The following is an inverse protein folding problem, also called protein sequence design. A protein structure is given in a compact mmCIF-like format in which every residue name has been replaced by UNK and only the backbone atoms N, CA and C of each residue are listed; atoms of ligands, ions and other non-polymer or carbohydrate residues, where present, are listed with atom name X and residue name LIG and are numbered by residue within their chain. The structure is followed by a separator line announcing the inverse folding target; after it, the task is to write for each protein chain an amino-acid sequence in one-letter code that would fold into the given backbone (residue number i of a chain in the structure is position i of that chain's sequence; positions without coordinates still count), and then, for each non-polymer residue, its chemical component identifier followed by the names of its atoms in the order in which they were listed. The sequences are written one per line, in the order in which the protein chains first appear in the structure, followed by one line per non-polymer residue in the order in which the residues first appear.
data_IF_434360109109
#
_entry.id   IF_434360109109
#
_cell.length_a   1.000
_cell.length_b   1.000
_cell.length_c   1.000
_cell.angle_alpha   90.00
_cell.angle_beta   90.00
_cell.angle_gamma   90.00
#
_symmetry.space_group_name_H-M   'P 1'
#
loop_
_entity.id
_entity.type
_entity.pdbx_description
1 polymer ?
#
# COMPACT_ATOMS: atom_id res chain seq x y z
N UNK A 1 13.24 24.11 -0.82
CA UNK A 1 11.83 23.61 -1.57
C UNK A 1 10.34 24.26 -1.15
N UNK A 2 9.87 23.38 0.28
CA UNK A 2 9.07 23.73 1.02
C UNK A 2 9.10 25.25 1.57
N UNK A 3 9.91 25.61 1.67
CA UNK A 3 10.30 27.36 2.42
C UNK A 3 9.91 28.43 1.06
N UNK A 4 10.14 28.17 0.05
CA UNK A 4 9.79 28.97 -0.97
C UNK A 4 8.33 29.10 -1.08
N UNK A 5 7.35 28.12 -1.23
CA UNK A 5 6.43 27.71 -1.01
C UNK A 5 5.40 28.30 0.03
N UNK A 6 6.18 27.95 1.44
CA UNK A 6 5.63 29.28 2.20
C UNK A 6 5.71 30.68 2.73
N UNK A 7 6.78 31.01 1.43
CA UNK A 7 7.01 32.22 1.71
C UNK A 7 5.94 33.34 0.34
N UNK A 8 5.17 32.27 -0.38
CA UNK A 8 4.22 32.99 -1.28
C UNK A 8 4.14 33.41 -2.84
N UNK A 9 5.34 33.31 -2.87
CA UNK A 9 6.06 32.84 -4.55
C UNK A 9 6.35 31.86 -4.92
N UNK A 10 5.24 31.86 -5.93
CA UNK A 10 4.98 30.30 -6.83
C UNK A 10 5.66 30.79 -7.92
N UNK A 11 6.88 30.91 -7.92
CA UNK A 11 7.46 30.80 -9.50
C UNK A 11 8.20 29.67 -10.04
N UNK A 12 7.09 28.65 -9.97
CA UNK A 12 7.08 27.42 -10.56
C UNK A 12 5.91 27.30 -11.60
N UNK A 13 6.17 26.95 -12.13
CA UNK A 13 5.42 26.04 -13.72
C UNK A 13 4.82 25.07 -13.32
N UNK A 14 3.19 25.43 -13.15
CA UNK A 14 2.21 24.28 -12.43
C UNK A 14 0.92 24.00 -13.70
N UNK A 15 1.02 23.09 -13.47
CA UNK A 15 -0.40 22.33 -14.34
C UNK A 15 -1.18 21.54 -13.67
N UNK A 16 -2.71 21.84 -14.11
CA UNK A 16 -3.34 20.83 -13.26
C UNK A 16 -3.17 19.50 -13.22
N UNK A 17 -3.46 18.64 -12.50
CA UNK A 17 -3.41 17.32 -12.48
C UNK A 17 -4.25 16.85 -13.57
N UNK A 18 -3.54 15.69 -14.39
CA UNK A 18 -4.71 14.95 -15.29
C UNK A 18 -5.70 14.24 -15.04
N UNK A 19 -6.12 14.11 -13.71
CA UNK A 19 -6.93 13.33 -12.89
C UNK A 19 -8.26 14.39 -12.59
N UNK A 20 -8.15 15.65 -13.03
CA UNK A 20 -8.65 16.62 -12.17
C UNK A 20 -8.95 17.20 -13.57
N UNK A 21 -10.70 17.48 -13.42
CA UNK A 21 -11.22 17.94 -14.56
C UNK A 21 -12.45 18.80 -14.60
N UNK A 22 -11.98 20.07 -14.73
CA UNK A 22 -12.22 21.34 -14.64
C UNK A 22 -13.87 21.53 -15.61
N UNK A 23 -15.23 22.51 -15.31
CA UNK A 23 -16.05 22.37 -16.25
C UNK A 23 -16.80 23.83 -15.58
N UNK A 24 -17.06 24.44 -16.77
CA UNK A 24 -17.92 25.31 -16.60
C UNK A 24 -19.09 25.57 -16.39
N UNK A 25 -19.70 25.54 -14.99
CA UNK A 25 -21.63 25.57 -15.15
C UNK A 25 -21.65 26.83 -14.50
N UNK A 26 -23.32 27.49 -14.65
CA UNK A 26 -23.78 28.39 -13.84
C UNK A 26 -22.84 29.39 -13.62
N UNK A 27 -22.20 30.06 -14.04
CA UNK A 27 -21.25 31.28 -13.30
C UNK A 27 -20.62 31.20 -12.49
N UNK A 28 -20.18 29.72 -12.12
CA UNK A 28 -19.36 29.17 -11.28
C UNK A 28 -18.18 27.65 -12.16
N UNK A 29 -16.75 27.58 -11.55
CA UNK A 29 -16.43 26.34 -11.60
C UNK A 29 -16.30 25.05 -11.61
N UNK A 30 -16.63 24.06 -11.90
CA UNK A 30 -16.58 22.77 -10.80
C UNK A 30 -15.26 22.18 -11.44
N UNK A 31 -14.82 21.45 -10.30
CA UNK A 31 -13.12 20.89 -10.26
C UNK A 31 -14.17 19.35 -10.00
N UNK A 32 -13.76 18.24 -10.85
CA UNK A 32 -13.73 17.14 -10.59
C UNK A 32 -12.58 16.25 -10.25
N UNK A 33 -12.63 15.42 -9.01
CA UNK A 33 -11.05 15.11 -9.30
C UNK A 33 -11.19 14.22 -7.65
N UNK A 34 -11.09 12.91 -7.55
CA UNK A 34 -10.63 12.13 -6.41
C UNK A 34 -12.16 10.98 -6.24
N UNK A 35 -13.06 11.17 -7.36
CA UNK A 35 -14.48 11.28 -6.93
C UNK A 35 -15.49 12.08 -6.44
N UNK A 36 -15.01 13.54 -6.40
CA UNK A 36 -15.21 14.43 -5.53
C UNK A 36 -15.55 15.59 -6.80
N UNK A 37 -16.29 16.97 -6.19
CA UNK A 37 -16.45 18.02 -6.64
C UNK A 37 -16.25 19.34 -6.15
N UNK A 38 -15.45 19.92 -6.38
CA UNK A 38 -14.91 21.77 -6.04
C UNK A 38 -15.97 22.46 -6.62
N UNK A 39 -16.57 23.34 -6.28
CA UNK A 39 -17.67 24.27 -6.58
C UNK A 39 -16.57 25.83 -6.24
N UNK A 40 -16.26 26.30 -7.54
CA UNK A 40 -15.72 27.83 -7.08
C UNK A 40 -16.51 28.87 -8.20
N UNK A 41 -17.57 29.59 -7.23
CA UNK A 41 -17.98 30.51 -7.67
C UNK A 41 -17.16 31.33 -8.75
N UNK A 42 -17.26 31.40 -9.85
CA UNK A 42 -16.58 32.47 -10.67
C UNK A 42 -17.74 33.41 -11.80
N UNK A 43 -18.05 34.58 -11.15
CA UNK A 43 -19.48 35.29 -11.77
C UNK A 43 -18.28 35.91 -13.14
N UNK A 44 -16.93 36.62 -12.77
CA UNK A 44 -16.44 37.24 -13.64
C UNK A 44 -15.69 36.41 -14.40
N UNK A 45 -15.20 35.17 -14.70
CA UNK A 45 -14.53 34.23 -15.43
C UNK A 45 -13.29 33.99 -14.61
N UNK A 46 -12.78 34.77 -14.40
CA UNK A 46 -11.20 34.71 -13.91
C UNK A 46 -10.67 33.38 -13.62
N UNK A 47 -11.44 32.43 -12.29
CA UNK A 47 -11.38 31.37 -12.16
C UNK A 47 -11.33 30.15 -13.52
N UNK A 48 -11.99 30.34 -14.30
CA UNK A 48 -12.13 29.60 -15.62
C UNK A 48 -10.35 30.25 -15.92
N UNK A 49 -10.42 31.48 -16.55
CA UNK A 49 -9.27 31.66 -17.14
C UNK A 49 -7.78 31.21 -16.39
N UNK A 50 -8.10 31.09 -15.28
CA UNK A 50 -6.54 31.01 -13.79
C UNK A 50 -6.39 29.37 -14.11
N UNK A 51 -7.56 28.37 -13.96
CA UNK A 51 -7.48 26.87 -14.32
C UNK A 51 -7.19 26.43 -16.09
N UNK A 52 -7.68 27.32 -17.19
CA UNK A 52 -7.71 26.68 -18.25
C UNK A 52 -6.39 27.26 -18.85
N UNK A 53 -5.28 28.08 -17.99
CA UNK A 53 -4.20 28.60 -18.25
C UNK A 53 -3.11 27.55 -17.59
N UNK A 54 -3.27 26.59 -16.28
CA UNK A 54 -2.55 25.78 -15.75
C UNK A 54 -2.29 25.27 -16.79
N UNK A 55 -1.24 25.15 -17.48
CA UNK A 55 -0.97 23.93 -18.28
C UNK A 55 0.13 23.82 -18.37
N UNK A 56 1.28 24.52 -17.61
CA UNK A 56 2.73 24.17 -17.04
C UNK A 56 3.80 24.49 -18.08
N UNK A 57 3.24 25.94 -18.78
CA UNK A 57 4.29 26.68 -19.61
C UNK A 57 4.46 28.20 -18.88
N UNK A 58 3.98 28.39 -17.99
CA UNK A 58 3.57 29.92 -17.66
C UNK A 58 4.19 29.75 -16.21
N UNK A 59 5.24 30.19 -15.42
CA UNK A 59 4.98 30.30 -14.14
C UNK A 59 3.82 30.65 -13.72
N UNK A 60 3.51 30.14 -12.08
CA UNK A 60 1.88 30.54 -11.31
C UNK A 60 1.55 32.00 -11.06
N UNK A 61 2.99 32.32 -10.85
CA UNK A 61 2.68 33.95 -10.03
C UNK A 61 2.49 34.86 -11.42
N UNK A 62 3.04 34.62 -12.95
CA UNK A 62 2.73 35.49 -13.66
C UNK A 62 1.31 35.46 -14.39
N UNK A 63 0.55 33.96 -14.22
CA UNK A 63 -0.29 33.54 -14.73
C UNK A 63 -1.41 34.34 -13.60
N UNK A 64 -1.04 34.75 -12.62
CA UNK A 64 -2.02 35.40 -11.37
C UNK A 64 -2.31 36.96 -11.99
N UNK A 65 -0.79 37.36 -12.10
CA UNK A 65 -0.91 38.89 -12.56
C UNK A 65 -1.76 38.89 -13.83
N UNK A 66 -1.56 38.05 -15.12
CA UNK A 66 -2.27 38.18 -16.34
C UNK A 66 -3.57 38.12 -16.27
N UNK A 67 -3.72 36.86 -15.73
CA UNK A 67 -5.76 36.94 -15.41
C UNK A 67 -6.06 38.15 -14.53
N UNK A 68 -5.30 38.80 -13.72
CA UNK A 68 -6.03 39.91 -12.43
C UNK A 68 -6.10 41.00 -13.18
N UNK A 69 -5.05 41.08 -14.56
CA UNK A 69 -4.99 42.62 -15.50
C UNK A 69 -6.51 42.24 -16.33
N UNK A 70 -6.54 40.54 -16.79
CA UNK A 70 -7.79 40.60 -17.69
C UNK A 70 -8.93 40.55 -16.95
N UNK A 71 -9.29 40.18 -15.92
CA UNK A 71 -10.25 40.31 -15.22
C UNK A 71 -10.12 41.24 -13.88
N UNK A 72 -10.39 42.78 -13.99
CA UNK A 72 -10.60 43.86 -13.61
C UNK A 72 -11.46 43.75 -12.24
N UNK A 73 -12.57 43.48 -12.12
CA UNK A 73 -13.44 42.79 -11.33
C UNK A 73 -13.02 42.24 -10.37
N UNK A 74 -12.42 41.01 -10.27
CA UNK A 74 -11.45 40.21 -9.47
C UNK A 74 -9.95 40.46 -8.73
N UNK A 75 -10.01 40.70 -7.54
CA UNK A 75 -8.49 40.85 -7.21
C UNK A 75 -7.42 39.81 -7.38
N UNK A 76 -6.24 40.34 -7.82
CA UNK A 76 -4.83 39.61 -7.67
C UNK A 76 -4.77 38.61 -6.06
N UNK A 77 -5.45 39.36 -5.19
CA UNK A 77 -5.66 38.51 -4.18
C UNK A 77 -6.51 37.22 -3.78
N UNK A 78 -7.72 37.36 -4.31
CA UNK A 78 -8.85 36.34 -4.72
C UNK A 78 -8.23 35.14 -5.56
N UNK A 79 -7.28 36.04 -6.21
CA UNK A 79 -7.23 35.03 -7.67
C UNK A 79 -5.91 33.86 -7.01
N UNK A 80 -5.17 34.52 -6.24
CA UNK A 80 -4.01 33.86 -5.36
C UNK A 80 -4.07 32.98 -4.37
N UNK A 81 -5.35 33.42 -3.69
CA UNK A 81 -6.14 33.00 -2.70
C UNK A 81 -6.65 31.12 -3.19
N UNK A 82 -7.57 31.52 -4.60
CA UNK A 82 -7.84 29.86 -5.27
C UNK A 82 -6.60 29.14 -5.59
N UNK A 83 -5.88 30.13 -6.12
CA UNK A 83 -4.34 29.11 -6.88
C UNK A 83 -3.35 28.51 -5.35
N UNK A 84 -3.79 29.15 -4.63
CA UNK A 84 -3.09 28.35 -3.39
C UNK A 84 -4.22 27.24 -2.62
N UNK A 85 -5.23 27.07 -2.92
CA UNK A 85 -6.19 26.27 -2.54
C UNK A 85 -6.46 25.30 -3.69
N UNK A 86 -6.05 25.43 -4.99
CA UNK A 86 -5.43 24.24 -5.72
C UNK A 86 -4.16 23.69 -5.36
N UNK A 87 -3.16 24.32 -4.75
CA UNK A 87 -1.95 23.55 -4.58
C UNK A 87 -2.58 23.23 -2.84
N UNK A 88 -3.11 23.56 -1.89
CA UNK A 88 -3.10 22.57 -0.76
C UNK A 88 -4.36 21.21 -0.90
N UNK A 89 -5.58 21.62 -1.71
CA UNK A 89 -6.21 20.49 -2.23
C UNK A 89 -5.41 19.31 -3.32
N UNK A 90 -4.11 19.61 -3.18
CA UNK A 90 -3.18 18.56 -4.22
C UNK A 90 -3.64 18.36 -5.72
N UNK A 91 -4.43 19.66 -5.94
CA UNK A 91 -5.23 19.76 -7.89
C UNK A 91 -4.31 19.79 -8.85
N UNK A 92 -2.96 20.43 -8.47
CA UNK A 92 -1.80 20.78 -9.49
C UNK A 92 -0.34 20.03 -9.47
N UNK A 93 0.13 19.70 -10.24
CA UNK A 93 1.28 19.10 -10.36
C UNK A 93 2.45 20.02 -11.28
N UNK A 94 3.37 19.89 -11.12
CA UNK A 94 5.23 20.37 -11.68
C UNK A 94 5.01 19.28 -12.89
N UNK A 95 4.69 20.08 -14.25
CA UNK A 95 4.61 19.08 -15.20
C UNK A 95 6.69 18.25 -15.27
N UNK A 96 7.39 18.96 -14.94
CA UNK A 96 8.74 18.59 -15.42
C UNK A 96 9.02 17.42 -14.08
N UNK A 97 8.50 17.09 -13.39
CA UNK A 97 8.81 16.35 -12.09
C UNK A 97 9.40 15.04 -12.54
N UNK A 98 8.99 14.49 -13.62
CA UNK A 98 9.70 13.18 -14.74
C UNK A 98 11.10 13.48 -15.14
N UNK A 99 11.44 14.33 -15.20
CA UNK A 99 13.04 14.73 -15.52
C UNK A 99 13.76 14.25 -14.62
N UNK A 100 13.24 13.81 -13.22
CA UNK A 100 14.30 13.83 -12.26
C UNK A 100 14.03 12.25 -11.66
N UNK A 101 13.41 11.56 -12.25
CA UNK A 101 13.26 10.21 -11.91
C UNK A 101 14.13 9.12 -12.25
N UNK A 102 14.73 8.11 -12.10
CA UNK A 102 15.59 6.57 -12.46
C UNK A 102 14.49 5.84 -13.53
N UNK A 103 13.10 6.04 -13.84
CA UNK A 103 12.26 4.52 -14.53
C UNK A 103 12.68 5.15 -15.74
N UNK A 104 12.90 3.82 -16.78
CA UNK A 104 12.95 3.87 -18.04
C UNK A 104 11.64 4.15 -18.51
N UNK A 105 11.70 5.02 -19.98
CA UNK A 105 10.29 4.99 -20.85
C UNK A 105 9.44 3.93 -20.65
N UNK A 106 9.96 2.39 -20.91
CA UNK A 106 8.92 1.31 -20.68
C UNK A 106 8.47 1.62 -19.32
N UNK A 107 9.02 1.88 -17.96
CA UNK A 107 8.65 1.64 -17.13
C UNK A 107 7.40 2.77 -16.77
N UNK A 108 7.86 3.55 -17.19
CA UNK A 108 6.70 5.07 -17.01
C UNK A 108 5.43 4.81 -18.03
N UNK A 109 5.96 4.32 -19.38
CA UNK A 109 4.57 3.55 -20.17
C UNK A 109 3.42 2.49 -19.37
N UNK A 110 4.32 1.45 -19.58
CA UNK A 110 3.94 0.31 -18.27
C UNK A 110 3.22 0.65 -16.92
N UNK A 111 3.78 1.80 -16.28
CA UNK A 111 2.98 1.87 -14.95
C UNK A 111 2.46 3.14 -15.23
N UNK A 112 1.95 3.53 -16.39
CA UNK A 112 1.64 5.06 -16.16
C UNK A 112 0.23 5.79 -15.19
N UNK A 113 -1.05 4.39 -15.30
CA UNK A 113 -1.83 4.25 -14.42
C UNK A 113 -1.74 4.51 -13.08
N UNK A 114 -0.46 3.87 -12.30
CA UNK A 114 0.09 3.43 -11.36
C UNK A 114 0.25 4.71 -10.72
N UNK A 115 1.19 5.80 -11.72
CA UNK A 115 2.16 7.08 -11.66
C UNK A 115 0.78 8.25 -11.19
N UNK A 116 -0.03 7.99 -12.69
CA UNK A 116 -1.45 9.04 -12.30
C UNK A 116 -2.00 8.73 -10.33
N UNK A 117 -2.08 7.36 -10.51
CA UNK A 117 -2.55 7.10 -8.94
C UNK A 117 -1.71 7.81 -7.80
N UNK A 118 -0.71 7.87 -7.48
CA UNK A 118 0.05 8.28 -7.03
C UNK A 118 0.13 9.72 -6.95
N UNK A 119 0.01 10.25 -8.42
CA UNK A 119 -0.33 12.09 -8.66
C UNK A 119 -1.16 12.50 -8.19
N UNK A 120 -2.52 11.76 -8.28
CA UNK A 120 -3.63 12.24 -7.31
C UNK A 120 -3.30 12.51 -6.11
N UNK A 121 -2.57 11.98 -5.51
CA UNK A 121 -2.25 12.18 -3.74
C UNK A 121 -1.03 12.80 -3.46
N UNK A 122 0.09 12.99 -4.48
CA UNK A 122 1.44 13.72 -4.45
C UNK A 122 1.02 15.62 -3.78
N UNK A 123 1.95 15.94 -2.95
CA UNK A 123 1.80 17.35 -3.03
C UNK A 123 2.71 18.19 -4.50
N UNK A 124 2.45 19.11 -4.71
CA UNK A 124 3.28 19.92 -5.77
C UNK A 124 4.82 19.49 -5.54
N UNK A 125 5.39 19.34 -4.36
CA UNK A 125 6.40 19.36 -3.72
C UNK A 125 7.25 17.95 -4.06
N UNK A 126 6.17 16.95 -3.88
CA UNK A 126 6.53 15.70 -4.10
C UNK A 126 6.54 14.94 -5.68
N UNK A 127 7.01 14.24 -5.64
CA UNK A 127 7.24 13.58 -7.45
C UNK A 127 6.58 12.12 -7.42
N UNK A 128 5.74 12.48 -8.07
CA UNK A 128 4.65 11.04 -8.03
C UNK A 128 5.41 9.63 -8.76
N UNK A 129 6.79 10.07 -9.59
CA UNK A 129 7.20 9.11 -9.97
C UNK A 129 8.39 8.08 -8.93
N UNK A 130 8.52 8.96 -7.59
CA UNK A 130 9.74 8.43 -6.89
C UNK A 130 8.64 7.13 -6.29
N UNK A 131 7.53 7.57 -6.01
CA UNK A 131 6.72 5.95 -5.28
C UNK A 131 6.41 4.86 -6.20
N UNK A 132 6.78 5.00 -7.52
CA UNK A 132 6.53 4.04 -8.73
C UNK A 132 8.24 3.30 -8.42
N UNK A 133 9.15 4.62 -8.01
CA UNK A 133 10.55 3.98 -8.42
C UNK A 133 10.94 2.75 -7.22
N UNK A 134 10.09 3.46 -5.79
CA UNK A 134 10.21 2.70 -4.90
C UNK A 134 10.17 1.50 -4.66
N UNK A 135 8.71 1.15 -5.29
CA UNK A 135 7.71 -0.07 -5.65
C UNK A 135 9.18 -1.22 -6.81
N UNK A 136 9.67 -0.45 -7.45
CA UNK A 136 10.76 -1.41 -8.56
C UNK A 136 11.67 -1.72 -7.94
N UNK A 137 12.34 -0.67 -6.96
CA UNK A 137 13.64 -1.00 -6.14
C UNK A 137 13.08 -1.83 -5.01
N UNK A 138 12.15 -2.13 -4.18
CA UNK A 138 11.51 -3.02 -2.99
C UNK A 138 11.98 -4.43 -3.52
N UNK A 139 12.24 -5.37 -2.59
CA UNK A 139 12.74 -6.22 -2.32
C UNK A 139 11.43 -7.23 -1.25
N UNK A 140 10.60 -7.95 -1.51
CA UNK A 140 9.47 -8.21 -1.07
C UNK A 140 9.71 -9.59 -1.20
N UNK A 141 9.21 -10.04 0.39
CA UNK A 141 9.00 -11.71 0.64
C UNK A 141 7.75 -12.02 0.77
N UNK A 142 7.06 -13.00 0.16
CA UNK A 142 5.66 -13.64 0.49
C UNK A 142 5.69 -15.03 0.84
N UNK A 143 5.27 -14.98 2.22
CA UNK A 143 5.25 -16.23 2.72
C UNK A 143 4.26 -16.79 2.61
N UNK A 144 3.56 -17.99 1.81
CA UNK A 144 2.32 -18.61 1.34
C UNK A 144 2.28 -18.52 -0.31
N UNK A 145 2.24 -19.61 -0.94
CA UNK A 145 1.81 -19.51 -2.46
C UNK A 145 0.18 -19.98 -2.69
N UNK A 146 -0.71 -20.21 -1.64
CA UNK A 146 -1.98 -20.17 -2.06
C UNK A 146 -3.04 -19.46 -2.49
N UNK A 147 -4.31 -19.52 -1.74
CA UNK A 147 -5.09 -18.67 -2.45
C UNK A 147 -5.24 -17.43 -2.52
N UNK A 148 -4.67 -16.37 -1.31
CA UNK A 148 -4.32 -15.05 -1.23
C UNK A 148 -2.74 -15.16 -1.54
N UNK A 149 -2.06 -16.00 -1.29
CA UNK A 149 -0.76 -16.05 -2.44
C UNK A 149 -0.49 -15.60 -3.66
N UNK A 150 -1.46 -16.44 -4.31
CA UNK A 150 -1.43 -15.88 -6.00
C UNK A 150 -2.04 -14.69 -6.40
N UNK A 151 -3.30 -14.79 -5.68
CA UNK A 151 -3.44 -12.97 -5.81
C UNK A 151 -2.62 -12.01 -5.38
N UNK A 152 -1.92 -11.77 -4.54
CA UNK A 152 -0.87 -11.15 -3.74
C UNK A 152 0.39 -11.21 -4.91
N UNK A 153 0.64 -12.10 -5.22
CA UNK A 153 2.05 -12.38 -6.36
C UNK A 153 2.16 -11.60 -7.72
N UNK A 154 1.00 -11.42 -8.10
CA UNK A 154 0.32 -11.15 -9.53
C UNK A 154 0.02 -10.03 -9.40
N UNK A 155 -0.59 -9.12 -8.30
CA UNK A 155 -1.26 -7.85 -7.70
C UNK A 155 0.48 -7.05 -7.36
N UNK A 156 1.09 -7.30 -7.12
CA UNK A 156 2.69 -6.64 -6.71
C UNK A 156 3.59 -7.17 -8.03
N UNK A 157 3.38 -7.69 -8.50
CA UNK A 157 4.07 -7.50 -10.12
C UNK A 157 3.45 -6.97 -11.01
N UNK A 158 2.03 -6.64 -11.06
CA UNK A 158 1.70 -6.09 -11.68
C UNK A 158 1.98 -4.57 -11.46
N UNK A 159 1.78 -4.16 -10.18
CA UNK A 159 2.00 -3.00 -9.18
C UNK A 159 3.86 -2.62 -9.75
N UNK A 160 4.11 -3.45 -10.39
CA UNK A 160 5.96 -3.08 -10.43
C UNK A 160 6.88 -3.59 -9.69
N UNK A 161 6.71 -4.13 -8.41
CA UNK A 161 7.33 -4.82 -7.77
C UNK A 161 8.21 -5.94 -8.62
N UNK A 162 9.52 -5.96 -8.52
CA UNK A 162 10.85 -6.79 -9.28
C UNK A 162 11.38 -7.55 -8.89
N UNK A 163 11.82 -7.37 -7.48
CA UNK A 163 12.89 -8.51 -6.32
C UNK A 163 11.85 -8.98 -5.91
N UNK A 164 11.61 -10.25 -5.54
CA UNK A 164 10.54 -11.18 -5.05
C UNK A 164 11.38 -12.16 -4.57
N UNK A 165 11.24 -12.72 -3.37
CA UNK A 165 11.22 -13.96 -2.72
C UNK A 165 10.14 -14.67 -2.47
N UNK A 166 9.73 -15.85 -2.98
CA UNK A 166 8.38 -16.74 -2.38
C UNK A 166 8.50 -18.17 -1.37
N UNK A 167 7.93 -17.69 -0.52
CA UNK A 167 8.21 -19.51 0.26
C UNK A 167 7.06 -20.21 0.16
N UNK A 168 6.88 -21.53 -0.56
CA UNK A 168 6.02 -22.58 -0.29
C UNK A 168 6.49 -23.55 -0.28
N UNK A 169 5.83 -24.82 0.28
CA UNK A 169 6.11 -26.20 0.46
C UNK A 169 5.02 -26.93 -0.70
N UNK A 170 3.96 -26.79 -1.12
CA UNK A 170 3.24 -27.29 -1.27
C UNK A 170 3.39 -27.86 -3.01
N UNK A 171 2.89 -28.96 -3.37
CA UNK A 171 2.28 -29.24 -4.64
C UNK A 171 1.39 -28.70 -4.88
N UNK A 172 0.88 -28.44 -6.79
CA UNK A 172 -0.49 -28.02 -6.94
C UNK A 172 -1.38 -29.53 -7.16
N UNK A 173 -2.54 -28.83 -6.45
CA UNK A 173 -4.01 -29.93 -6.63
C UNK A 173 -4.90 -29.79 -7.80
N UNK A 174 -5.53 -30.48 -7.76
CA UNK A 174 -6.84 -30.11 -8.53
C UNK A 174 -7.44 -28.99 -7.83
N UNK A 175 -7.80 -29.24 -6.38
CA UNK A 175 -8.34 -28.45 -5.60
C UNK A 175 -8.11 -27.28 -5.75
N UNK A 176 -7.40 -26.75 -6.12
CA UNK A 176 -6.65 -25.39 -5.85
C UNK A 176 -6.90 -24.16 -6.70
N UNK A 177 -7.45 -25.08 -8.10
CA UNK A 177 -7.59 -24.33 -9.06
C UNK A 177 -8.59 -23.79 -9.29
N UNK A 178 -9.42 -23.68 -7.86
CA UNK A 178 -10.81 -23.19 -8.03
C UNK A 178 -10.64 -21.12 -7.56
N UNK A 179 -9.29 -21.38 -6.60
CA UNK A 179 -8.99 -19.80 -6.28
C UNK A 179 -7.74 -19.58 -6.25
N UNK A 180 -6.64 -20.46 -6.68
CA UNK A 180 -5.09 -20.34 -7.14
C UNK A 180 -4.43 -19.60 -8.60
N UNK A 181 -4.66 -18.46 -8.96
CA UNK A 181 -4.84 -17.49 -9.86
C UNK A 181 -3.77 -18.03 -10.93
N UNK A 182 -2.44 -18.81 -10.13
CA UNK A 182 -1.70 -18.84 -11.15
C UNK A 182 -1.29 -20.03 -11.29
N UNK A 183 -2.22 -21.12 -11.40
CA UNK A 183 -2.07 -22.11 -11.94
C UNK A 183 -3.21 -22.66 -12.25
N UNK A 184 -2.72 -23.83 -13.67
CA UNK A 184 -3.66 -24.67 -14.71
C UNK A 184 -3.82 -25.84 -14.51
N UNK A 185 -4.49 -26.54 -14.93
CA UNK A 185 -4.86 -27.98 -15.10
C UNK A 185 -3.56 -29.06 -15.27
N UNK A 186 -2.45 -28.43 -16.04
CA UNK A 186 -1.19 -29.17 -16.67
C UNK A 186 -0.17 -28.80 -15.62
N UNK A 187 -0.39 -28.11 -14.78
CA UNK A 187 0.29 -27.59 -13.44
C UNK A 187 0.28 -28.60 -12.47
N UNK A 188 -0.62 -29.36 -12.03
CA UNK A 188 -0.91 -30.42 -11.26
C UNK A 188 0.11 -31.43 -10.92
N UNK A 189 0.57 -31.09 -9.84
CA UNK A 189 1.80 -32.54 -9.25
C UNK A 189 2.99 -31.47 -9.60
N UNK A 190 3.13 -30.25 -9.83
CA UNK A 190 4.30 -29.46 -9.53
C UNK A 190 4.30 -28.34 -8.37
N UNK A 191 5.36 -28.25 -8.15
CA UNK A 191 5.63 -27.54 -6.97
C UNK A 191 5.30 -25.93 -7.33
N UNK A 192 4.30 -25.60 -6.46
CA UNK A 192 3.52 -24.07 -6.42
C UNK A 192 4.62 -23.21 -6.64
N UNK A 193 5.83 -22.91 -5.80
CA UNK A 193 6.43 -21.81 -6.06
C UNK A 193 7.21 -21.76 -7.20
N UNK A 194 7.51 -22.88 -8.39
CA UNK A 194 8.26 -22.98 -9.66
C UNK A 194 7.37 -22.56 -10.05
N UNK A 195 6.25 -22.83 -10.39
CA UNK A 195 4.78 -22.97 -11.50
C UNK A 195 4.75 -21.29 -10.80
N UNK A 196 4.66 -20.77 -9.61
CA UNK A 196 4.05 -19.19 -9.97
C UNK A 196 5.33 -18.16 -10.25
N UNK A 197 6.57 -18.82 -10.32
CA UNK A 197 7.22 -17.90 -10.65
C UNK A 197 7.81 -18.11 -12.00
N UNK A 198 7.31 -18.83 -12.30
CA UNK A 198 7.42 -19.49 -13.88
C UNK A 198 6.41 -18.17 -15.25
N UNK A 199 5.17 -18.47 -14.34
CA UNK A 199 4.18 -17.81 -14.64
C UNK A 199 3.96 -16.04 -14.29
N UNK A 200 4.45 -15.93 -13.33
CA UNK A 200 4.86 -14.32 -13.47
C UNK A 200 6.20 -13.60 -14.58
N UNK A 201 6.91 -14.43 -14.42
CA UNK A 201 8.15 -14.23 -15.94
C UNK A 201 7.21 -14.19 -17.17
N UNK A 202 6.39 -14.95 -17.21
CA UNK A 202 5.14 -14.95 -18.54
C UNK A 202 4.81 -13.48 -18.62
N UNK A 203 4.32 -13.01 -17.37
CA UNK A 203 3.57 -11.72 -17.08
C UNK A 203 4.51 -10.43 -17.60
N UNK A 204 6.05 -10.73 -16.79
CA UNK A 204 6.69 -9.81 -16.66
C UNK A 204 8.01 -10.29 -17.01
N UNK A 205 9.27 -10.27 -17.87
CA UNK A 205 10.21 -10.97 -18.04
C UNK A 205 11.42 -10.11 -17.20
N UNK A 206 11.13 -9.13 -16.73
CA UNK A 206 12.08 -8.34 -15.84
C UNK A 206 12.30 -8.24 -14.63
N UNK A 207 11.37 -9.18 -14.02
CA UNK A 207 11.49 -9.75 -12.48
C UNK A 207 12.80 -10.61 -11.99
N UNK A 208 12.98 -10.26 -11.03
CA UNK A 208 14.35 -11.19 -10.15
C UNK A 208 13.24 -11.77 -9.44
N UNK A 209 13.10 -13.16 -8.98
CA UNK A 209 12.63 -13.72 -8.50
C UNK A 209 13.05 -15.48 -7.82
N UNK A 210 13.12 -15.60 -6.48
CA UNK A 210 13.56 -16.39 -5.44
C UNK A 210 12.45 -17.17 -5.23
N UNK A 211 12.60 -18.79 -5.30
CA UNK A 211 11.35 -19.63 -5.42
C UNK A 211 12.11 -20.40 -4.45
N UNK A 212 11.34 -20.67 -3.28
CA UNK A 212 11.80 -21.89 -1.63
C UNK A 212 10.89 -22.56 -1.84
N UNK A 213 10.81 -23.93 -1.99
CA UNK A 213 10.47 -24.86 -1.91
C UNK A 213 10.43 -26.12 -0.68
N UNK A 214 10.63 -24.67 0.68
CA UNK A 214 10.56 -25.34 2.02
C UNK A 214 9.50 -24.97 3.21
N UNK A 215 9.65 -25.75 4.06
CA UNK A 215 8.80 -25.64 5.01
C UNK A 215 8.75 -24.34 6.00
N UNK A 216 8.26 -24.19 6.61
CA UNK A 216 8.43 -23.59 7.86
C UNK A 216 8.36 -24.16 9.13
N UNK A 217 9.53 -24.20 9.88
CA UNK A 217 9.12 -25.02 11.21
C UNK A 217 10.10 -24.40 12.13
N UNK A 218 10.06 -23.18 12.06
CA UNK A 218 10.60 -22.19 13.25
C UNK A 218 10.88 -20.68 12.94
N UNK A 219 11.13 -19.60 13.90
CA UNK A 219 11.02 -18.38 13.52
C UNK A 219 12.24 -18.36 12.98
N UNK A 220 13.50 -19.21 12.58
CA UNK A 220 14.84 -18.96 12.29
C UNK A 220 14.62 -19.07 10.88
N UNK A 221 13.55 -20.28 10.45
CA UNK A 221 13.77 -20.28 8.96
C UNK A 221 12.84 -19.22 7.84
N UNK A 222 12.09 -18.57 8.92
CA UNK A 222 11.90 -17.22 8.08
C UNK A 222 12.48 -16.49 8.43
N UNK A 223 13.34 -16.15 9.49
CA UNK A 223 14.78 -15.24 9.46
C UNK A 223 15.80 -15.29 8.76
N UNK A 224 16.34 -16.55 8.20
CA UNK A 224 16.88 -17.15 7.28
C UNK A 224 16.11 -16.47 5.70
N UNK A 225 15.23 -16.75 5.47
CA UNK A 225 14.75 -15.99 4.01
C UNK A 225 14.03 -14.95 4.03
N UNK A 226 13.79 -13.85 5.21
CA UNK A 226 13.34 -12.91 5.24
C UNK A 226 14.69 -11.32 5.25
N UNK A 227 15.90 -12.22 5.83
CA UNK A 227 16.96 -11.08 6.38
C UNK A 227 17.54 -10.31 4.78
N UNK A 228 17.22 -9.00 4.99
CA UNK A 228 17.64 -8.04 3.82
C UNK A 228 16.42 -7.70 2.63
N UNK A 229 15.21 -7.87 3.41
CA UNK A 229 14.18 -7.44 2.32
C UNK A 229 14.03 -6.37 2.77
N UNK A 230 13.02 -5.57 2.42
CA UNK A 230 11.87 -4.14 2.88
C UNK A 230 10.97 -4.52 3.63
N UNK A 231 10.27 -5.64 2.80
CA UNK A 231 9.12 -5.92 3.58
C UNK A 231 8.94 -7.42 3.67
N UNK A 232 7.93 -7.87 4.23
CA UNK A 232 7.30 -9.64 4.38
C UNK A 232 5.90 -9.01 4.37
N UNK A 233 5.26 -10.30 3.47
CA UNK A 233 4.03 -10.49 3.43
C UNK A 233 3.88 -12.06 3.59
N UNK A 234 3.29 -12.26 5.01
CA UNK A 234 2.69 -13.63 5.46
C UNK A 234 1.10 -13.57 4.62
N UNK A 235 0.77 -15.32 4.41
CA UNK A 235 -0.51 -15.11 4.03
C UNK A 235 -0.20 -16.94 3.97
N UNK A 236 0.73 -17.75 5.04
CA UNK A 236 1.03 -18.78 5.08
C UNK A 236 -0.10 -18.80 6.11
N UNK A 237 -0.73 -20.35 6.35
CA UNK A 237 -1.67 -20.88 7.27
C UNK A 237 -1.15 -22.27 8.12
N UNK A 238 0.03 -22.52 7.52
CA UNK A 238 1.34 -24.32 8.04
C UNK A 238 2.44 -23.53 8.66
N UNK A 239 2.76 -23.75 9.65
CA UNK A 239 2.10 -24.86 10.83
C UNK A 239 1.45 -24.04 11.75
N UNK A 240 -0.09 -24.16 11.90
CA UNK A 240 -1.38 -23.78 12.50
C UNK A 240 -0.62 -22.92 13.87
N UNK A 241 -1.47 -22.71 14.18
CA UNK A 241 -1.09 -21.63 16.16
C UNK A 241 0.13 -21.11 16.11
N UNK A 242 1.16 -21.26 15.16
CA UNK A 242 2.81 -21.15 15.62
C UNK A 242 2.90 -19.78 14.23
N UNK A 243 2.40 -20.11 12.93
CA UNK A 243 3.12 -19.02 12.17
C UNK A 243 2.82 -17.04 12.66
N UNK A 244 2.10 -16.69 12.95
CA UNK A 244 2.30 -15.25 13.70
C UNK A 244 2.82 -15.39 14.54
N UNK A 245 3.06 -16.43 15.54
CA UNK A 245 4.42 -16.12 16.72
C UNK A 245 5.65 -16.14 16.31
N UNK A 246 5.73 -16.57 15.07
CA UNK A 246 7.09 -17.20 14.57
C UNK A 246 7.70 -15.93 13.60
N UNK A 247 7.00 -15.32 12.78
CA UNK A 247 6.65 -13.92 11.77
C UNK A 247 6.89 -12.89 12.77
N UNK A 248 6.48 -13.03 13.46
CA UNK A 248 6.53 -11.60 14.29
C UNK A 248 7.80 -11.77 14.98
N UNK A 249 8.49 -12.81 15.99
CA UNK A 249 9.74 -12.88 16.31
C UNK A 249 11.01 -12.91 15.07
N UNK A 250 10.76 -13.28 13.94
CA UNK A 250 11.83 -13.22 12.66
C UNK A 250 11.80 -11.65 12.39
N UNK A 251 11.00 -11.52 11.90
CA UNK A 251 10.56 -9.91 11.22
C UNK A 251 10.95 -8.60 12.29
N UNK A 252 10.08 -8.93 13.59
CA UNK A 252 10.43 -7.51 14.53
C UNK A 252 12.29 -8.06 15.08
N UNK A 253 12.64 -8.85 15.28
CA UNK A 253 13.87 -9.27 15.40
C UNK A 253 14.75 -8.41 14.33
N UNK A 254 14.20 -8.76 13.02
CA UNK A 254 15.29 -8.49 12.06
C UNK A 254 15.08 -6.26 12.06
N UNK A 255 14.19 -6.07 12.24
CA UNK A 255 13.64 -4.58 12.46
C UNK A 255 12.82 -4.81 11.21
N UNK A 256 12.54 -5.93 10.09
CA UNK A 256 11.74 -5.90 9.07
C UNK A 256 10.40 -5.60 9.12
N UNK A 257 9.74 -4.90 8.65
CA UNK A 257 7.93 -4.77 8.58
C UNK A 257 7.26 -6.01 8.07
N UNK A 258 6.43 -6.05 8.30
CA UNK A 258 5.53 -6.92 7.73
C UNK A 258 4.10 -6.52 7.57
N UNK A 259 3.43 -7.33 6.31
CA UNK A 259 1.91 -7.38 6.24
C UNK A 259 1.42 -8.55 6.30
N UNK A 260 0.48 -8.88 7.68
CA UNK A 260 0.01 -10.29 7.63
C UNK A 260 -1.93 -10.31 8.10
N UNK A 261 -2.32 -11.67 7.54
CA UNK A 261 -3.79 -11.58 7.43
C UNK A 261 -4.07 -12.72 6.34
N UNK A 262 -5.22 -13.50 7.18
CA UNK A 262 -5.83 -14.86 6.62
C UNK A 262 -7.04 -14.49 6.22
N UNK A 263 -7.76 -15.37 5.96
CA UNK A 263 -9.54 -16.17 5.86
C UNK A 263 -9.87 -16.86 6.75
N UNK A 264 -11.03 -16.83 7.32
CA UNK A 264 -12.09 -18.27 7.94
C UNK A 264 -13.02 -17.99 6.91
N UNK A 265 -14.15 -18.94 7.31
CA UNK A 265 -15.39 -19.30 7.01
C UNK A 265 -16.39 -17.88 5.90
N UNK A 266 -16.25 -17.00 7.00
CA UNK A 266 -17.38 -15.73 7.14
C UNK A 266 -16.88 -14.14 7.10
N UNK A 267 -15.24 -14.33 7.19
CA UNK A 267 -14.33 -13.21 7.68
C UNK A 267 -12.97 -13.75 6.86
N UNK A 268 -12.65 -12.23 7.15
CA UNK A 268 -10.53 -12.28 6.54
C UNK A 268 -10.53 -10.69 7.71
N UNK A 269 -9.45 -11.63 8.13
CA UNK A 269 -8.49 -10.54 9.43
C UNK A 269 -6.78 -10.15 8.81
N UNK A 270 -6.55 -9.21 9.22
CA UNK A 270 -5.49 -8.89 8.57
C UNK A 270 -5.00 -7.41 9.58
N UNK A 271 -3.61 -7.14 9.66
CA UNK A 271 -2.59 -6.20 10.02
C UNK A 271 -1.43 -6.05 9.53
N UNK A 272 -1.12 -4.85 9.97
CA UNK A 272 0.76 -4.88 9.84
C UNK A 272 1.49 -4.31 10.79
N UNK A 273 3.12 -4.36 11.22
CA UNK A 273 3.84 -4.22 11.92
C UNK A 273 4.98 -3.17 11.28
N UNK A 274 5.31 -2.37 12.21
CA UNK A 274 6.56 -1.77 11.53
C UNK A 274 7.53 -1.74 12.80
N UNK A 275 8.43 -2.64 12.91
CA UNK A 275 9.16 -2.73 14.03
C UNK A 275 9.61 -1.52 14.35
N UNK A 276 10.43 -1.08 15.67
CA UNK A 276 10.82 0.42 16.58
C UNK A 276 9.18 1.30 16.58
N UNK A 277 8.06 1.11 15.50
CA UNK A 277 7.20 2.41 15.75
C UNK A 277 5.72 2.12 16.07
N UNK A 278 5.38 0.95 15.79
CA UNK A 278 3.56 -0.16 16.35
C UNK A 278 4.37 -1.05 17.26
N UNK A 279 2.83 -0.97 18.07
CA UNK A 279 2.96 -2.60 18.50
C UNK A 279 2.87 -3.77 17.49
N UNK A 280 3.47 -4.93 18.68
CA UNK A 280 3.80 -5.82 17.15
C UNK A 280 2.85 -6.79 17.49
N UNK A 281 3.18 -8.66 17.14
CA UNK A 281 2.26 -9.30 17.11
C UNK A 281 1.97 -9.49 19.07
N UNK A 282 2.93 -9.60 19.75
CA UNK A 282 3.11 -9.85 20.76
C UNK A 282 2.51 -9.21 21.76
N UNK A 283 2.52 -7.95 21.31
CA UNK A 283 1.68 -6.44 22.03
C UNK A 283 0.08 -7.13 22.16
N UNK A 284 -0.24 -7.27 20.80
CA UNK A 284 -1.52 -7.39 20.25
C UNK A 284 -2.19 -8.66 21.10
N UNK A 285 -1.42 -9.69 20.91
CA UNK A 285 -1.52 -11.01 21.93
C UNK A 285 -1.97 -10.50 23.39
N UNK A 286 -1.20 -9.98 24.01
CA UNK A 286 -1.05 -10.07 25.73
C UNK A 286 -2.76 -9.23 25.56
N UNK A 287 -2.86 -7.88 24.78
CA UNK A 287 -3.96 -7.37 25.09
C UNK A 287 -5.03 -8.29 24.78
N UNK A 288 -5.20 -8.71 23.80
CA UNK A 288 -6.29 -10.00 23.78
C UNK A 288 -6.57 -10.76 24.13
N UNK A 289 -5.76 -11.62 24.77
CA UNK A 289 -5.95 -12.48 25.86
C UNK A 289 -6.32 -11.54 27.88
N UNK A 290 -6.01 -10.73 27.50
CA UNK A 290 -6.66 -9.78 28.89
C UNK A 290 -8.08 -9.73 28.79
N UNK A 291 -8.58 -9.57 27.76
CA UNK A 291 -10.15 -9.21 27.20
C UNK A 291 -11.12 -10.60 27.67
N UNK A 292 -10.37 -11.86 27.31
CA UNK A 292 -11.16 -12.88 27.74
C UNK A 292 -10.40 -14.35 27.98
N UNK A 293 -10.48 -14.64 29.27
CA UNK A 293 -10.05 -15.90 29.63
C UNK A 293 -10.20 -17.11 28.55
N UNK A 294 -11.45 -17.39 28.25
CA UNK A 294 -11.77 -18.44 27.24
C UNK A 294 -10.78 -18.12 25.90
N UNK A 295 -10.61 -17.03 25.27
CA UNK A 295 -9.97 -16.92 24.24
C UNK A 295 -8.46 -17.32 24.42
N UNK A 296 -7.42 -17.43 25.87
CA UNK A 296 -6.35 -17.35 25.94
C UNK A 296 -6.19 -19.00 26.38
N UNK A 297 -6.88 -19.66 27.03
CA UNK A 297 -7.10 -20.93 27.90
C UNK A 297 -7.31 -21.90 26.32
N UNK A 298 -8.40 -21.45 25.12
CA UNK A 298 -8.30 -22.27 23.84
C UNK A 298 -7.06 -22.13 22.87
N UNK A 299 -6.40 -20.72 22.97
CA UNK A 299 -5.36 -20.99 22.62
C UNK A 299 -4.21 -21.25 22.58
N UNK A 300 -4.04 -21.49 23.93
CA UNK A 300 -2.64 -22.45 24.74
C UNK A 300 -3.42 -23.89 24.46
N UNK A 301 -4.08 -24.29 24.69
CA UNK A 301 -4.82 -25.44 24.60
C UNK A 301 -4.28 -26.32 23.01
N UNK A 302 -5.30 -25.29 21.91
CA UNK A 302 -4.71 -25.52 20.15
C UNK A 302 -3.30 -25.66 20.34
N UNK A 303 -2.57 -24.56 21.10
CA UNK A 303 -0.60 -24.87 20.52
C UNK A 303 -0.58 -25.99 21.58
N UNK A 304 -1.09 -26.43 22.93
CA UNK A 304 0.10 -27.68 23.42
C UNK A 304 -0.39 -29.17 23.21
N UNK A 305 -1.55 -29.05 22.81
CA UNK A 305 -2.75 -30.00 21.89
C UNK A 305 -2.44 -30.38 20.59
N UNK A 306 -2.00 -29.30 19.98
CA UNK A 306 -1.93 -29.31 18.47
C UNK A 306 -3.55 -29.38 17.84
N UNK A 307 -4.45 -28.63 18.16
CA UNK A 307 -5.83 -28.85 18.14
C UNK A 307 -5.71 -27.96 16.99
N UNK A 308 -6.23 -28.62 15.71
CA UNK A 308 -6.48 -27.45 14.72
C UNK A 308 -7.44 -27.94 13.19
N UNK A 309 -7.94 -27.23 12.59
CA UNK A 309 -8.74 -27.31 12.00
C UNK A 309 -8.11 -28.59 10.46
N UNK A 310 -8.41 -29.30 10.44
CA UNK A 310 -7.83 -30.68 9.89
C UNK A 310 -8.30 -30.49 8.18
N UNK A 311 -9.67 -29.89 7.57
CA UNK A 311 -9.94 -29.51 6.35
C UNK A 311 -9.49 -28.12 5.95
N UNK A 312 -9.24 -28.52 5.09
CA UNK A 312 -8.97 -26.84 3.69
C UNK A 312 -9.26 -26.22 4.47
N UNK A 313 -9.23 -24.82 4.71
CA UNK A 313 -10.17 -23.82 5.20
C UNK A 313 -11.38 -23.42 3.65
N UNK A 314 -12.59 -23.29 3.97
CA UNK A 314 -13.62 -22.84 2.93
C UNK A 314 -13.02 -21.72 2.24
N UNK A 315 -12.76 -21.62 1.02
CA UNK A 315 -12.19 -19.83 0.83
C UNK A 315 -13.21 -20.07 -0.77
N UNK A 316 -13.30 -18.69 -1.09
CA UNK A 316 -14.34 -17.97 -2.06
C UNK A 316 -13.42 -17.38 -2.72
N UNK A 317 -12.94 -17.26 -4.12
CA UNK A 317 -11.99 -16.94 -4.90
C UNK A 317 -12.29 -15.67 -4.92
N UNK A 318 -13.51 -14.65 -5.02
CA UNK A 318 -13.89 -13.45 -5.02
C UNK A 318 -13.38 -12.76 -3.29
N UNK A 319 -13.73 -13.63 -2.09
CA UNK A 319 -13.21 -12.66 -1.10
C UNK A 319 -11.47 -12.87 -0.89
N UNK A 320 -11.05 -14.00 -1.60
CA UNK A 320 -9.64 -14.10 -1.69
C UNK A 320 -9.26 -13.11 -2.40
N UNK A 321 -9.52 -12.96 -3.25
CA UNK A 321 -9.17 -11.88 -4.09
C UNK A 321 -9.31 -10.12 -3.56
N UNK A 322 -10.38 -9.89 -3.14
CA UNK A 322 -10.75 -8.82 -2.33
C UNK A 322 -9.80 -8.64 -0.93
N UNK A 323 -9.48 -9.60 0.04
CA UNK A 323 -8.72 -9.26 0.98
C UNK A 323 -7.14 -9.12 0.48
N UNK A 324 -6.89 -10.21 -0.47
CA UNK A 324 -5.44 -10.18 -1.10
C UNK A 324 -4.81 -8.16 -1.58
N UNK A 325 -5.78 -7.75 -2.64
CA UNK A 325 -5.73 -6.56 -2.88
C UNK A 325 -6.03 -5.43 -1.19
N UNK A 326 -6.47 -5.61 -0.50
CA UNK A 326 -6.69 -5.04 1.26
C UNK A 326 -4.97 -5.24 1.58
N UNK A 327 -4.34 -6.46 1.88
CA UNK A 327 -3.18 -6.82 2.19
C UNK A 327 -2.06 -5.98 1.18
N UNK A 328 -2.04 -6.00 -0.15
CA UNK A 328 -0.94 -5.45 -0.88
C UNK A 328 -1.49 -3.89 -0.93
N UNK A 329 -2.79 -3.66 -0.71
CA UNK A 329 -2.64 -1.66 -0.68
C UNK A 329 -2.40 -1.31 0.33
N UNK A 330 -2.36 -2.24 1.76
CA UNK A 330 -1.16 -2.00 2.88
C UNK A 330 0.34 -1.95 2.43
N UNK A 331 1.04 -2.50 1.94
CA UNK A 331 1.96 -2.97 1.36
C UNK A 331 2.52 -1.73 0.83
N UNK A 332 1.59 -1.64 -0.24
CA UNK A 332 2.34 -0.31 -1.20
C UNK A 332 2.61 1.27 -0.08
N UNK A 333 1.42 1.19 1.02
CA UNK A 333 1.77 2.51 1.60
C UNK A 333 3.42 2.30 2.16
N UNK A 334 3.82 1.11 3.25
CA UNK A 334 4.91 0.85 3.77
C UNK A 334 5.85 0.96 3.06
N UNK A 335 5.77 0.71 1.65
CA UNK A 335 6.65 0.75 0.76
C UNK A 335 7.36 1.79 -0.10
N UNK A 336 6.18 2.49 -0.05
CA UNK A 336 5.97 3.85 -1.04
C UNK A 336 6.05 4.83 -0.19
N UNK A 337 5.98 5.20 1.08
CA UNK A 337 5.40 6.28 2.01
C UNK A 337 4.70 6.91 1.66
N UNK A 338 3.60 6.86 0.41
CA UNK A 338 2.39 7.89 -0.29
C UNK A 338 1.89 7.99 0.42
N UNK A 339 1.40 7.44 1.62
CA UNK A 339 0.35 7.66 2.64
C UNK A 339 0.53 7.04 3.83
N UNK A 340 -0.28 7.24 5.19
CA UNK A 340 0.73 6.44 6.38
C UNK A 340 -0.21 4.92 6.42
N UNK A 341 0.06 3.96 6.93
CA UNK A 341 0.13 2.86 7.29
C UNK A 341 -1.14 2.91 7.86
N UNK A 342 -2.14 2.27 7.70
CA UNK A 342 -3.63 2.21 8.38
C UNK A 342 -3.58 0.84 9.18
N UNK A 343 -2.81 -0.40 8.83
CA UNK A 343 -3.32 -1.30 10.25
C UNK A 343 -2.00 -1.32 10.86
N UNK A 344 -1.59 -0.57 11.53
CA UNK A 344 -0.19 -0.37 12.39
C UNK A 344 -1.55 -0.02 13.75
N UNK A 345 -0.70 -1.08 14.35
CA UNK A 345 -2.11 -1.42 15.93
C UNK A 345 -3.55 -1.62 15.98
N UNK A 346 -3.87 -1.86 15.01
CA UNK A 346 -5.20 -2.18 14.09
C UNK A 346 -5.70 -3.75 13.62
N UNK A 347 -6.20 -4.26 14.03
CA UNK A 347 -6.56 -5.46 13.27
C UNK A 347 -8.05 -5.23 12.35
N UNK A 348 -7.97 -5.21 11.30
CA UNK A 348 -8.84 -4.87 10.39
C UNK A 348 -9.75 -6.39 9.75
N UNK A 349 -11.14 -6.03 10.05
CA UNK A 349 -12.08 -7.39 9.72
C UNK A 349 -12.79 -6.85 8.68
N UNK A 350 -12.45 -8.09 7.37
CA UNK A 350 -13.79 -7.98 6.01
C UNK A 350 -14.53 -8.69 6.46
N UNK A 351 -15.70 -8.94 6.84
CA UNK A 351 -16.73 -9.94 7.09
C UNK A 351 -17.49 -9.71 5.39
N UNK A 352 -17.63 -11.34 4.90
CA UNK A 352 -18.27 -11.73 3.96
C UNK A 352 -19.92 -11.88 4.13
N UNK A 353 -20.33 -11.78 4.87
CA UNK A 353 -21.57 -11.39 5.31
C UNK A 353 -22.24 -10.34 4.29
N UNK A 354 -21.96 -8.94 5.19
CA UNK A 354 -22.11 -7.62 4.15
C UNK A 354 -21.04 -6.72 4.07
N UNK A 355 -20.17 -7.93 3.31
CA UNK A 355 -19.31 -7.22 2.70
C UNK A 355 -18.60 -5.31 3.30
N UNK A 356 -18.57 -5.44 4.76
CA UNK A 356 -18.21 -4.53 5.66
C UNK A 356 -16.63 -4.39 6.05
N UNK A 357 -16.19 -3.59 6.32
CA UNK A 357 -14.46 -3.34 6.46
C UNK A 357 -14.42 -2.10 8.05
N UNK A 358 -14.48 -3.44 9.37
CA UNK A 358 -14.38 -3.06 10.57
C UNK A 358 -12.81 -2.90 11.04
N UNK A 359 -12.83 -2.23 12.10
CA UNK A 359 -11.56 -2.55 12.92
C UNK A 359 -12.23 -3.35 14.24
N UNK A 360 -11.72 -4.67 14.20
CA UNK A 360 -11.85 -5.73 15.19
C UNK A 360 -11.27 -5.48 16.50
N UNK A 361 -10.16 -4.84 15.81
CA UNK A 361 -9.11 -4.62 17.81
C UNK A 361 -8.12 -3.91 17.27
N UNK A 362 -8.02 -3.02 18.49
CA UNK A 362 -6.97 -2.00 18.50
C UNK A 362 -5.93 -2.44 19.91
N UNK A 363 -4.90 -2.26 19.86
CA UNK A 363 -3.74 -2.28 20.77
C UNK A 363 -2.74 -0.91 21.17
N UNK A 364 -1.77 -1.30 21.64
CA UNK A 364 -0.67 -0.28 21.76
C UNK A 364 0.51 -0.93 21.73
N UNK A 365 1.92 -0.63 21.37
CA UNK A 365 2.88 -0.57 21.83
C UNK A 365 3.70 -0.80 22.96
N UNK A 366 3.57 -2.23 23.72
CA UNK A 366 3.68 -1.99 25.41
C UNK A 366 5.21 -1.71 25.39
N UNK A 367 5.84 -1.23 26.44
CA UNK A 367 7.04 -0.54 26.79
C UNK A 367 7.95 -1.78 27.25
N UNK A 368 6.88 -3.13 28.11
CA UNK A 368 8.02 -4.28 28.81
C UNK A 368 7.41 -5.12 27.66
N UNK A 369 7.71 -5.17 26.33
CA UNK A 369 7.44 -6.38 25.61
C UNK A 369 8.13 -7.21 25.33
N UNK A 370 8.39 -8.24 25.48
CA UNK A 370 9.45 -9.38 25.37
C UNK A 370 10.61 -9.01 23.99
N UNK A 371 9.28 -8.84 22.83
CA UNK A 371 9.52 -9.10 21.42
C UNK A 371 10.23 -7.72 21.21
N UNK A 372 9.23 -6.67 21.37
CA UNK A 372 9.56 -5.09 20.79
C UNK A 372 10.21 -4.41 21.52
N UNK A 373 10.10 -4.12 22.98
CA UNK A 373 10.30 -3.29 23.83
C UNK A 373 11.98 -2.46 23.70
N UNK A 374 13.27 -3.18 22.95
CA UNK A 374 13.96 -2.82 22.62
C UNK A 374 14.40 -2.23 21.42
N UNK A 375 13.30 -2.16 20.47
CA UNK A 375 13.37 -1.28 19.71
C UNK A 375 12.78 0.05 19.74
N UNK A 376 13.51 1.14 18.95
CA UNK A 376 13.32 2.42 18.89
C UNK A 376 12.88 2.45 17.46
N UNK A 377 11.90 3.79 17.23
CA UNK A 377 11.33 4.05 15.91
C UNK A 377 13.04 4.33 14.96
N UNK A 378 13.08 3.82 13.63
CA UNK A 378 14.47 4.02 12.74
C UNK A 378 14.07 5.22 12.63
N UNK A 379 15.34 6.29 12.53
CA UNK A 379 15.29 7.25 11.34
C UNK A 379 14.58 7.38 9.77
N UNK A 380 14.08 6.42 9.33
CA UNK A 380 13.66 6.24 8.22
C UNK A 380 12.21 6.50 8.41
N UNK A 381 11.67 5.72 9.33
CA UNK A 381 10.47 6.01 9.77
C UNK A 381 9.70 7.40 10.42
N UNK A 382 10.80 7.97 11.23
CA UNK A 382 9.99 8.93 11.82
C UNK A 382 10.05 10.04 10.22
N UNK A 383 11.00 10.57 9.42
CA UNK A 383 11.07 11.08 8.71
C UNK A 383 9.22 11.34 7.41
N UNK A 384 8.70 9.83 8.02
CA UNK A 384 7.35 9.63 7.01
C UNK A 384 6.15 10.01 7.99
N UNK A 385 6.65 10.19 9.38
CA UNK A 385 5.26 10.64 10.34
C UNK A 385 5.25 12.07 10.05
N UNK A 386 6.15 12.90 9.85
CA UNK A 386 6.83 14.06 9.66
C UNK A 386 6.01 14.88 8.90
N UNK A 387 5.59 14.11 7.94
CA UNK A 387 5.41 14.74 5.99
C UNK A 387 3.39 14.61 6.10
N UNK A 388 2.88 14.50 7.06
CA UNK A 388 1.27 14.54 7.06
C UNK A 388 0.67 16.31 7.81
#
# INVERSE_FOLDING_TARGET
MRDLIMQGSYNMNLCLKPTVIPFKLDGQVVLRFNGQYAKIPDPHGAIWALTASLNGHTPLDELIVTVSEAHLDVSEEDIRSVAQDLINYRLVEAPDAFKTTSLSEHDRARFSRNIDFFGSMAAVDENKFVYQERLRKAKVCVLGCGGLGTHILYDLVALGIHHLTILDFDYIELSNLNRQILYKEADIGSQKVETAKRRLLEFNSYLEINAHAARIESAQDIASVVRGHDIVICVADKPANYMADWLNEACVGLGIPFVTGGLDVRRSIFYSVVPGTSGCGACWLTSARHKSNLVNSISTMAKHDNITYEHPAPAFVTLVAVTAGMIVSEAVKMITGCQPPQLNNKLKEFTFDDLSVNIAEVWDKKPDCEVCSHLSASEQVQLQAETI
#
